data_IF_005282017268
#
_entry.id   IF_005282017268
#
_cell.length_a   1.000
_cell.length_b   1.000
_cell.length_c   1.000
_cell.angle_alpha   90.00
_cell.angle_beta   90.00
_cell.angle_gamma   90.00
#
_symmetry.space_group_name_H-M   'P 1'
#
loop_
_entity.id
_entity.type
_entity.pdbx_description
1 polymer ?
#
# COMPACT_ATOMS: atom_id res chain seq x y z
N UNK A 1 -52.75 46.33 32.24
CA UNK A 1 -51.39 46.92 33.30
C UNK A 1 -50.23 47.19 32.67
N UNK A 2 -49.27 48.34 32.28
CA UNK A 2 -48.40 48.75 31.16
C UNK A 2 -47.49 48.34 31.73
N UNK A 3 -46.11 47.68 30.69
CA UNK A 3 -44.75 47.70 30.96
C UNK A 3 -44.42 49.14 31.51
N UNK A 4 -42.81 48.75 32.14
CA UNK A 4 -41.75 49.02 31.57
C UNK A 4 -40.95 48.86 30.59
N UNK A 5 -40.52 49.43 29.52
CA UNK A 5 -39.36 49.10 29.49
C UNK A 5 -37.98 49.99 30.08
N UNK A 6 -37.04 49.40 29.59
CA UNK A 6 -35.52 49.91 29.68
C UNK A 6 -34.88 49.64 28.65
N UNK A 7 -34.50 51.33 28.39
CA UNK A 7 -33.79 51.86 26.71
C UNK A 7 -32.60 52.50 28.13
N UNK A 8 -31.18 52.69 26.61
CA UNK A 8 -30.46 53.57 27.00
C UNK A 8 -29.52 53.14 27.97
N UNK A 9 -27.95 53.21 27.78
CA UNK A 9 -27.14 54.32 26.40
C UNK A 9 -25.76 53.72 26.68
N UNK A 10 -25.25 53.69 25.15
CA UNK A 10 -24.10 54.07 25.31
C UNK A 10 -22.34 54.01 26.01
N UNK A 11 -21.69 53.16 25.67
CA UNK A 11 -20.12 53.52 26.01
C UNK A 11 -19.39 53.27 24.10
N UNK A 12 -19.18 54.78 23.92
CA UNK A 12 -18.07 54.91 22.89
C UNK A 12 -16.64 55.19 23.79
N UNK A 13 -15.38 53.62 23.94
CA UNK A 13 -14.41 54.44 24.12
C UNK A 13 -13.47 53.99 22.90
N UNK A 14 -12.93 54.78 22.56
CA UNK A 14 -11.98 55.20 21.79
C UNK A 14 -10.56 54.18 21.67
N UNK A 15 -10.27 54.31 20.55
CA UNK A 15 -8.82 53.03 20.11
C UNK A 15 -7.59 53.53 21.03
N UNK A 16 -6.90 52.07 20.95
CA UNK A 16 -5.45 52.60 20.42
C UNK A 16 -4.91 51.40 19.77
N UNK A 17 -4.36 51.77 18.61
CA UNK A 17 -3.58 51.28 17.12
C UNK A 17 -2.30 50.68 18.35
N UNK A 18 -2.27 49.68 18.34
CA UNK A 18 -0.17 48.85 18.28
C UNK A 18 0.05 47.79 16.97
N UNK A 19 0.14 48.80 16.12
CA UNK A 19 1.42 48.36 15.17
C UNK A 19 2.40 47.70 15.75
N UNK A 20 2.78 46.12 15.54
CA UNK A 20 3.68 45.40 16.22
C UNK A 20 4.00 44.70 14.78
N UNK A 21 5.44 44.79 13.93
CA UNK A 21 6.38 44.17 13.37
C UNK A 21 6.07 42.67 13.14
N UNK A 22 5.34 43.17 11.02
CA UNK A 22 6.40 42.09 10.48
C UNK A 22 7.58 41.77 10.63
N UNK A 23 8.03 41.14 11.04
CA UNK A 23 9.72 40.49 10.98
C UNK A 23 9.29 39.67 9.46
N UNK A 24 9.57 39.48 7.97
CA UNK A 24 9.79 38.52 7.02
C UNK A 24 11.27 38.49 7.61
N UNK A 25 11.10 36.82 7.67
CA UNK A 25 12.18 35.72 7.29
C UNK A 25 12.60 34.96 6.16
N UNK A 26 12.92 36.01 5.84
CA UNK A 26 13.92 35.90 4.47
C UNK A 26 14.73 34.62 4.43
N UNK A 27 14.15 32.90 4.85
CA UNK A 27 15.12 32.08 4.39
C UNK A 27 15.46 32.15 3.02
N UNK A 28 16.35 32.45 2.31
CA UNK A 28 17.52 32.42 1.36
C UNK A 28 18.03 30.74 1.25
N UNK A 29 17.60 30.63 -0.17
CA UNK A 29 17.78 29.16 -0.72
C UNK A 29 19.55 29.21 -0.73
N UNK A 30 19.67 28.21 0.27
CA UNK A 30 21.53 27.73 0.23
C UNK A 30 20.90 26.29 -0.57
N UNK A 31 21.23 26.05 -2.08
CA UNK A 31 21.60 24.71 -2.44
C UNK A 31 22.48 24.07 -1.99
N UNK A 32 21.98 22.99 -1.37
CA UNK A 32 22.96 21.54 -1.24
C UNK A 32 22.58 20.77 -2.12
N UNK A 33 23.16 20.23 -3.45
CA UNK A 33 22.99 19.41 -4.30
C UNK A 33 23.76 18.65 -3.20
N UNK A 34 22.99 17.33 -2.75
CA UNK A 34 23.34 16.11 -2.59
C UNK A 34 22.20 15.01 -3.58
N UNK A 35 23.47 15.21 -4.28
CA UNK A 35 23.90 13.91 -5.33
C UNK A 35 23.91 12.49 -5.07
N UNK A 36 23.39 11.87 -3.90
CA UNK A 36 23.53 10.73 -3.62
C UNK A 36 23.16 9.86 -4.58
N UNK A 37 23.95 9.61 -5.39
CA UNK A 37 24.01 8.74 -6.47
C UNK A 37 24.57 7.50 -5.61
N UNK A 38 23.50 6.50 -5.08
CA UNK A 38 23.51 5.37 -4.96
C UNK A 38 23.66 4.76 -6.26
N UNK A 39 24.56 4.37 -7.06
CA UNK A 39 24.32 3.28 -8.06
C UNK A 39 24.16 2.35 -7.03
N UNK A 40 22.98 1.91 -6.79
CA UNK A 40 22.68 0.35 -6.05
C UNK A 40 23.10 -0.35 -7.57
N UNK A 41 24.49 -1.07 -7.50
CA UNK A 41 25.26 -1.79 -8.91
C UNK A 41 23.57 -3.07 -8.97
N UNK A 42 23.28 -2.84 -9.71
CA UNK A 42 22.00 -4.00 -10.28
C UNK A 42 23.06 -5.28 -10.70
N UNK A 43 23.74 -5.89 -9.47
CA UNK A 43 24.19 -7.60 -9.85
C UNK A 43 23.05 -8.15 -10.29
N UNK A 44 22.44 -7.73 -11.44
CA UNK A 44 21.86 -8.97 -12.46
C UNK A 44 22.69 -9.65 -12.16
N UNK A 45 22.47 -11.01 -11.39
CA UNK A 45 22.52 -12.31 -11.09
C UNK A 45 21.84 -13.45 -11.95
N UNK A 46 23.03 -13.42 -12.90
CA UNK A 46 22.03 -13.96 -14.38
C UNK A 46 22.28 -15.43 -14.30
N UNK A 47 21.47 -16.74 -14.65
CA UNK A 47 21.76 -17.89 -14.06
C UNK A 47 22.99 -18.43 -14.51
N UNK A 48 23.65 -17.73 -15.50
CA UNK A 48 25.20 -18.12 -15.65
C UNK A 48 26.08 -17.86 -15.18
N UNK A 49 25.86 -16.80 -14.23
CA UNK A 49 26.55 -16.77 -12.70
C UNK A 49 26.78 -18.22 -11.85
N UNK A 50 26.07 -19.14 -12.17
CA UNK A 50 25.93 -19.98 -11.49
C UNK A 50 26.74 -21.49 -12.08
N UNK A 51 27.59 -21.13 -13.16
CA UNK A 51 28.06 -22.05 -13.63
C UNK A 51 28.80 -22.78 -12.44
N UNK A 52 28.67 -24.03 -11.62
CA UNK A 52 29.95 -24.47 -10.54
C UNK A 52 30.94 -25.23 -11.53
N UNK A 53 32.04 -25.19 -10.98
CA UNK A 53 33.19 -26.17 -11.30
C UNK A 53 32.42 -27.57 -11.95
N UNK A 54 34.07 -28.26 -12.47
CA UNK A 54 33.51 -29.00 -13.88
C UNK A 54 32.82 -30.29 -12.97
N UNK A 55 32.48 -30.55 -11.36
CA UNK A 55 31.99 -32.12 -11.17
C UNK A 55 31.44 -31.23 -10.12
N UNK A 56 30.11 -31.02 -10.00
CA UNK A 56 28.72 -31.02 -9.91
C UNK A 56 28.01 -31.56 -9.72
N UNK A 57 27.60 -32.33 -8.22
CA UNK A 57 26.65 -33.57 -8.44
C UNK A 57 25.18 -32.99 -8.46
N UNK A 58 24.49 -34.17 -9.12
CA UNK A 58 22.89 -33.14 -9.24
C UNK A 58 22.15 -32.68 -7.69
N UNK A 59 22.41 -33.07 -6.56
CA UNK A 59 22.36 -32.39 -4.77
C UNK A 59 23.02 -30.99 -5.26
N UNK A 60 23.94 -30.74 -6.06
CA UNK A 60 24.88 -29.74 -6.03
C UNK A 60 24.04 -28.88 -6.82
N UNK A 61 23.05 -29.17 -7.95
CA UNK A 61 22.90 -28.32 -9.00
C UNK A 61 21.28 -27.89 -8.34
N UNK A 62 20.86 -29.06 -7.42
CA UNK A 62 19.34 -28.23 -6.97
C UNK A 62 19.90 -27.30 -5.71
N UNK A 63 20.59 -27.89 -5.02
CA UNK A 63 20.80 -26.77 -4.18
C UNK A 63 21.07 -25.14 -4.76
N UNK A 64 21.77 -25.20 -5.81
CA UNK A 64 22.04 -23.69 -6.39
C UNK A 64 20.91 -23.09 -6.98
N UNK A 65 19.81 -23.87 -7.36
CA UNK A 65 18.81 -23.84 -8.26
C UNK A 65 17.79 -23.01 -7.00
N UNK A 66 18.25 -23.87 -5.72
CA UNK A 66 17.16 -23.04 -4.56
C UNK A 66 17.73 -21.99 -3.69
N UNK A 67 19.17 -21.89 -4.17
CA UNK A 67 19.99 -20.33 -3.43
C UNK A 67 19.58 -19.53 -4.64
N UNK A 68 19.05 -19.52 -5.74
CA UNK A 68 18.82 -18.62 -7.05
C UNK A 68 17.35 -18.24 -6.69
N UNK A 69 16.42 -19.01 -5.82
CA UNK A 69 14.82 -18.82 -5.86
C UNK A 69 15.06 -18.11 -4.60
N UNK A 70 15.84 -18.24 -3.68
CA UNK A 70 15.95 -17.39 -2.12
C UNK A 70 16.21 -16.48 -2.48
N UNK A 71 17.44 -15.93 -3.20
CA UNK A 71 18.11 -14.82 -3.26
C UNK A 71 17.33 -14.01 -4.43
N UNK A 72 16.15 -14.39 -5.46
CA UNK A 72 15.20 -13.63 -5.96
C UNK A 72 13.61 -13.28 -4.94
N UNK A 73 13.58 -14.35 -3.93
CA UNK A 73 12.39 -13.59 -3.12
C UNK A 73 13.22 -12.83 -2.12
N UNK A 74 14.39 -13.11 -1.64
CA UNK A 74 14.81 -11.63 -0.69
C UNK A 74 14.69 -10.26 -1.26
N UNK A 75 15.34 -10.29 -2.74
CA UNK A 75 14.88 -9.13 -3.65
C UNK A 75 13.76 -8.21 -3.64
N UNK A 76 12.43 -9.83 -3.99
CA UNK A 76 11.53 -9.12 -3.89
C UNK A 76 10.54 -8.68 -3.12
N UNK A 77 10.93 -9.55 -1.90
CA UNK A 77 10.45 -8.95 -0.22
C UNK A 77 10.96 -7.80 0.46
N UNK A 78 12.12 -7.12 -0.02
CA UNK A 78 12.70 -5.54 -0.17
C UNK A 78 11.59 -4.39 -0.93
N UNK A 79 11.52 -5.22 -2.32
CA UNK A 79 10.35 -4.29 -2.78
C UNK A 79 8.75 -4.03 -2.31
N UNK A 80 8.37 -5.52 -1.85
CA UNK A 80 7.18 -5.43 -0.86
C UNK A 80 7.03 -4.55 0.28
N UNK A 81 8.23 -4.30 0.97
CA UNK A 81 8.39 -3.82 2.18
C UNK A 81 9.06 -2.43 1.50
N UNK A 82 9.15 -1.83 0.75
CA UNK A 82 9.70 -0.42 0.08
C UNK A 82 8.19 -0.14 0.40
N UNK A 83 7.00 -0.86 -0.72
CA UNK A 83 6.03 -0.31 -1.01
C UNK A 83 5.24 -0.03 0.24
N UNK A 84 5.05 -0.99 0.92
CA UNK A 84 4.80 -0.18 2.82
C UNK A 84 5.05 0.24 3.65
N UNK A 85 6.73 0.61 3.44
CA UNK A 85 6.25 2.03 4.13
C UNK A 85 6.23 3.44 2.90
N UNK A 86 5.91 3.15 2.09
CA UNK A 86 5.59 4.30 1.21
C UNK A 86 4.13 4.25 1.29
N UNK A 87 3.35 3.37 1.58
CA UNK A 87 1.82 3.41 1.97
C UNK A 87 1.56 4.04 3.03
N UNK A 88 2.33 3.52 4.50
CA UNK A 88 2.48 4.11 5.68
C UNK A 88 2.55 5.55 6.06
N UNK A 89 3.66 5.86 5.09
CA UNK A 89 3.96 7.25 4.82
C UNK A 89 2.48 8.24 4.31
N UNK A 90 2.35 7.38 2.98
CA UNK A 90 1.42 8.38 2.68
C UNK A 90 0.17 8.04 3.33
N UNK A 91 -0.40 7.22 3.87
CA UNK A 91 -1.75 6.88 5.14
C UNK A 91 -1.63 8.23 6.13
N UNK A 92 -0.24 8.24 6.40
CA UNK A 92 -0.34 9.07 7.66
C UNK A 92 0.03 10.67 7.11
N UNK A 93 0.36 11.24 6.21
CA UNK A 93 0.10 12.30 5.37
C UNK A 93 -1.23 12.50 5.13
N UNK A 94 -1.95 11.87 3.83
CA UNK A 94 -3.12 12.17 2.97
C UNK A 94 -4.19 11.15 3.24
N UNK A 95 -4.57 10.22 3.92
CA UNK A 95 -4.99 9.35 4.55
C UNK A 95 -6.77 10.09 4.45
N UNK A 96 -6.94 11.31 5.47
CA UNK A 96 -7.92 12.71 5.52
C UNK A 96 -8.81 12.77 3.88
N UNK A 97 -7.26 13.46 3.60
CA UNK A 97 -8.04 14.23 2.21
C UNK A 97 -8.51 12.85 1.34
N UNK A 98 -7.85 11.89 0.84
CA UNK A 98 -8.62 10.57 0.09
C UNK A 98 -9.93 10.66 0.57
N UNK A 99 -9.81 10.42 2.30
CA UNK A 99 -11.67 9.70 2.05
C UNK A 99 -12.40 10.96 2.03
N UNK A 100 -11.91 12.39 2.26
CA UNK A 100 -12.75 13.17 1.84
C UNK A 100 -13.42 13.06 0.64
N UNK A 101 -12.22 13.00 -0.59
CA UNK A 101 -12.40 12.82 -1.98
C UNK A 101 -13.35 11.63 -2.32
N UNK A 102 -13.68 10.72 -1.59
CA UNK A 102 -14.67 9.36 -1.83
C UNK A 102 -16.01 9.75 -1.27
N UNK A 103 -15.74 10.76 -0.33
CA UNK A 103 -16.99 11.58 0.44
C UNK A 103 -17.70 12.59 -0.67
N UNK A 104 -16.96 13.14 -0.91
CA UNK A 104 -17.08 13.84 -1.93
C UNK A 104 -18.06 13.54 -3.43
N UNK A 105 -17.16 12.80 -3.46
CA UNK A 105 -17.37 11.83 -5.00
C UNK A 105 -18.53 10.93 -4.81
N UNK A 106 -19.13 10.50 -3.14
CA UNK A 106 -20.61 10.16 -3.07
C UNK A 106 -21.63 11.08 -2.77
N UNK A 107 -21.45 12.13 -2.77
CA UNK A 107 -21.81 13.42 -2.30
C UNK A 107 -22.63 14.03 -3.67
N UNK A 108 -21.70 13.58 -4.67
CA UNK A 108 -21.73 14.66 -5.87
C UNK A 108 -22.57 13.22 -7.01
N UNK A 109 -22.22 11.87 -6.87
CA UNK A 109 -22.60 10.99 -7.52
C UNK A 109 -23.46 9.74 -7.11
N UNK A 110 -24.34 10.22 -5.70
CA UNK A 110 -24.78 9.27 -5.09
C UNK A 110 -25.84 8.09 -6.06
N UNK A 111 -26.74 8.49 -7.01
CA UNK A 111 -27.22 7.11 -7.95
C UNK A 111 -25.78 6.51 -8.70
N UNK A 112 -25.11 7.33 -8.95
CA UNK A 112 -24.25 5.93 -9.80
C UNK A 112 -22.65 5.73 -8.74
N UNK A 113 -22.42 5.90 -7.50
CA UNK A 113 -21.52 5.31 -7.05
C UNK A 113 -21.59 4.35 -5.89
N UNK A 114 -21.33 3.83 -5.01
CA UNK A 114 -21.73 2.72 -4.14
C UNK A 114 -21.43 3.83 -3.02
N UNK A 115 -22.57 3.28 -1.97
CA UNK A 115 -22.62 4.18 -0.76
C UNK A 115 -21.54 3.92 0.46
N UNK A 116 -21.30 2.10 0.35
CA UNK A 116 -20.52 1.33 1.12
C UNK A 116 -19.26 0.98 -0.17
N UNK A 117 -18.01 0.90 0.12
CA UNK A 117 -16.84 0.26 -0.67
C UNK A 117 -16.50 -0.91 0.22
N UNK A 118 -17.24 -2.06 -0.61
CA UNK A 118 -16.85 -3.71 -0.04
C UNK A 118 -15.56 -4.17 -0.99
N UNK A 119 -15.80 -3.59 -2.19
CA UNK A 119 -14.75 -4.12 -2.87
C UNK A 119 -14.00 -3.38 -3.77
N UNK A 120 -12.76 -4.01 -4.70
CA UNK A 120 -11.57 -2.90 -5.03
C UNK A 120 -12.51 -2.11 -6.21
N UNK A 121 -13.71 -3.07 -7.20
CA UNK A 121 -14.77 -2.82 -8.23
C UNK A 121 -15.61 -1.57 -7.61
N UNK A 122 -15.75 -1.80 -6.92
CA UNK A 122 -16.42 -0.56 -6.36
C UNK A 122 -15.54 0.59 -6.06
N UNK A 123 -14.25 0.65 -5.41
CA UNK A 123 -13.57 1.78 -5.25
C UNK A 123 -13.38 2.46 -7.00
N UNK A 124 -13.01 1.18 -7.93
CA UNK A 124 -13.25 1.82 -9.41
C UNK A 124 -14.22 2.64 -9.99
N UNK A 125 -15.23 2.44 -9.68
CA UNK A 125 -16.80 2.85 -9.83
C UNK A 125 -16.42 4.44 -9.49
N UNK A 126 -16.06 4.40 -8.22
CA UNK A 126 -15.77 5.88 -7.50
C UNK A 126 -14.62 6.68 -7.99
N UNK A 127 -13.20 6.34 -7.96
CA UNK A 127 -12.23 6.56 -8.95
C UNK A 127 -13.06 7.35 -10.28
N UNK A 128 -13.25 6.50 -10.89
CA UNK A 128 -13.48 6.54 -12.53
C UNK A 128 -14.91 7.75 -12.44
N UNK A 129 -15.67 7.70 -11.35
CA UNK A 129 -16.33 9.22 -11.42
C UNK A 129 -15.78 10.36 -11.16
N UNK A 130 -14.76 10.21 -10.36
CA UNK A 130 -13.65 11.41 -9.98
C UNK A 130 -13.59 12.40 -11.02
N UNK A 131 -12.93 11.40 -11.97
CA UNK A 131 -12.62 11.95 -13.06
C UNK A 131 -13.42 12.78 -13.71
N UNK A 132 -14.59 12.57 -13.90
CA UNK A 132 -15.67 13.01 -15.00
C UNK A 132 -16.29 14.47 -14.45
N UNK A 133 -15.94 14.59 -13.34
CA UNK A 133 -16.65 15.77 -12.88
C UNK A 133 -15.75 17.46 -13.73
N UNK A 134 -16.70 17.73 -13.70
CA UNK A 134 -16.77 19.37 -14.77
C UNK A 134 -15.62 20.04 -14.07
N UNK A 135 -14.41 20.86 -14.02
CA UNK A 135 -13.15 21.41 -13.97
C UNK A 135 -14.26 22.54 -13.73
N UNK A 136 -14.63 23.25 -12.71
CA UNK A 136 -14.65 24.80 -12.64
C UNK A 136 -13.99 25.71 -12.05
N UNK A 137 -12.68 25.67 -11.50
CA UNK A 137 -11.52 25.64 -10.54
C UNK A 137 -12.06 25.85 -9.25
N UNK A 138 -13.12 24.72 -8.81
CA UNK A 138 -13.69 24.22 -7.66
C UNK A 138 -12.58 23.29 -6.60
N UNK A 139 -12.68 23.16 -5.46
CA UNK A 139 -11.78 22.17 -4.73
C UNK A 139 -12.24 20.65 -5.04
N UNK A 140 -13.30 20.46 -6.05
CA UNK A 140 -13.57 19.03 -6.38
C UNK A 140 -12.54 18.86 -7.81
N UNK A 141 -11.63 19.92 -8.38
CA UNK A 141 -11.41 19.64 -9.89
C UNK A 141 -10.06 18.74 -8.83
N UNK A 142 -9.38 19.00 -7.78
CA UNK A 142 -8.16 18.09 -7.04
C UNK A 142 -8.47 16.78 -6.53
N UNK A 143 -9.70 16.29 -7.01
CA UNK A 143 -10.25 15.16 -6.28
C UNK A 143 -9.28 13.90 -6.97
N UNK A 144 -9.62 14.09 -8.19
CA UNK A 144 -8.90 12.19 -8.78
C UNK A 144 -7.88 12.43 -8.55
N UNK A 145 -6.46 13.35 -8.48
CA UNK A 145 -5.18 13.40 -7.56
C UNK A 145 -5.15 12.63 -6.56
N UNK A 146 -6.54 13.15 -5.32
CA UNK A 146 -6.68 12.12 -4.16
C UNK A 146 -6.51 10.85 -4.21
N UNK A 147 -7.38 10.16 -5.10
CA UNK A 147 -7.75 8.80 -5.61
C UNK A 147 -6.99 7.94 -6.57
N UNK A 148 -6.22 9.51 -6.70
CA UNK A 148 -4.95 8.21 -7.80
C UNK A 148 -4.09 7.66 -7.19
N UNK A 149 -3.59 8.22 -6.03
CA UNK A 149 -2.81 8.00 -4.87
C UNK A 149 -2.49 6.71 -4.43
N UNK A 150 -4.24 6.00 -4.43
CA UNK A 150 -4.55 4.81 -3.45
C UNK A 150 -4.57 4.01 -4.80
N UNK A 151 -5.05 4.34 -5.67
CA UNK A 151 -5.22 3.63 -7.04
C UNK A 151 -3.47 3.16 -7.60
N UNK A 152 -2.49 3.83 -7.58
CA UNK A 152 -1.50 3.92 -7.57
C UNK A 152 -0.41 2.47 -6.94
N UNK A 153 -1.26 2.73 -5.49
CA UNK A 153 -0.81 1.82 -4.76
C UNK A 153 -1.18 0.14 -5.41
N UNK A 154 -2.51 0.10 -5.58
CA UNK A 154 -3.06 -1.05 -6.15
C UNK A 154 -2.36 -1.15 -7.12
N UNK A 155 -2.13 -0.32 -8.34
CA UNK A 155 -1.57 -1.17 -9.83
C UNK A 155 -0.34 -1.86 -8.91
N UNK A 156 0.49 -0.90 -7.98
CA UNK A 156 2.02 -1.93 -8.11
C UNK A 156 1.81 -2.96 -6.98
N UNK A 157 0.64 -3.12 -6.34
CA UNK A 157 0.26 -4.51 -5.64
C UNK A 157 0.45 -5.69 -6.81
N UNK A 158 -0.67 -5.20 -7.65
CA UNK A 158 -0.59 -5.79 -8.76
C UNK A 158 0.08 -6.87 -9.63
N UNK A 159 1.45 -5.63 -10.02
CA UNK A 159 2.59 -5.54 -10.77
C UNK A 159 3.36 -6.46 -9.70
N UNK A 160 3.81 -6.18 -8.39
CA UNK A 160 3.92 -7.32 -7.38
C UNK A 160 3.92 -8.42 -7.61
N UNK A 161 2.54 -9.09 -7.77
CA UNK A 161 1.95 -10.27 -7.53
C UNK A 161 2.07 -11.14 -8.44
N UNK A 162 2.34 -10.62 -9.89
CA UNK A 162 2.88 -11.38 -11.03
C UNK A 162 4.57 -11.99 -10.50
N UNK A 163 4.98 -11.10 -9.95
CA UNK A 163 6.60 -11.68 -10.18
C UNK A 163 6.25 -12.76 -8.61
N UNK A 164 5.36 -12.23 -8.13
CA UNK A 164 5.18 -13.16 -6.90
C UNK A 164 4.82 -15.17 -7.33
N UNK A 165 3.41 -14.61 -8.16
CA UNK A 165 3.09 -16.23 -9.66
C UNK A 165 4.15 -16.78 -10.10
N UNK A 166 4.95 -15.86 -10.90
CA UNK A 166 6.48 -16.35 -11.33
C UNK A 166 7.30 -17.15 -10.30
N UNK A 167 7.67 -16.75 -9.36
CA UNK A 167 8.67 -16.78 -8.39
C UNK A 167 7.55 -18.50 -7.52
N UNK A 168 6.48 -18.25 -7.25
CA UNK A 168 5.98 -19.60 -6.70
C UNK A 168 5.75 -20.68 -8.14
N UNK A 169 5.31 -20.34 -9.20
CA UNK A 169 5.90 -21.10 -10.18
C UNK A 169 7.23 -22.04 -10.56
N UNK A 170 8.36 -21.07 -9.98
CA UNK A 170 9.57 -21.32 -10.11
C UNK A 170 10.19 -22.53 -8.80
N UNK A 171 9.48 -22.11 -8.14
CA UNK A 171 9.39 -23.01 -6.55
C UNK A 171 8.68 -23.95 -6.37
N UNK A 172 7.34 -24.40 -7.52
CA UNK A 172 6.89 -25.64 -7.91
C UNK A 172 7.66 -26.66 -8.21
N UNK A 173 8.33 -26.24 -9.89
CA UNK A 173 9.36 -26.34 -10.98
C UNK A 173 10.25 -27.35 -10.20
N UNK A 174 10.57 -26.54 -9.15
CA UNK A 174 11.94 -27.23 -8.02
C UNK A 174 11.40 -28.07 -7.40
N UNK A 175 10.13 -27.85 -6.36
CA UNK A 175 9.69 -28.76 -5.51
C UNK A 175 9.37 -30.36 -6.48
N UNK A 176 8.90 -30.04 -7.86
CA UNK A 176 8.81 -31.15 -8.49
C UNK A 176 9.89 -32.03 -9.00
N UNK A 177 10.65 -31.28 -8.98
CA UNK A 177 12.17 -31.98 -9.60
C UNK A 177 13.19 -32.85 -8.66
N UNK A 178 12.68 -32.71 -7.34
CA UNK A 178 13.37 -33.10 -5.95
C UNK A 178 12.88 -34.43 -5.57
N UNK A 179 13.51 -35.28 -4.74
CA UNK A 179 13.17 -36.80 -4.15
C UNK A 179 12.73 -36.25 -3.09
N UNK A 180 13.24 -35.21 -2.38
CA UNK A 180 12.61 -34.83 -0.82
C UNK A 180 12.77 -33.73 -0.61
N UNK A 181 11.61 -33.11 0.03
CA UNK A 181 11.91 -32.07 0.69
C UNK A 181 12.05 -32.25 2.32
N UNK A 182 13.71 -31.55 3.16
CA UNK A 182 13.24 -31.96 4.30
C UNK A 182 11.91 -31.77 5.70
N UNK A 183 11.18 -30.55 4.81
CA UNK A 183 10.01 -29.92 5.53
C UNK A 183 8.69 -29.75 4.44
N UNK A 184 8.12 -30.89 3.93
CA UNK A 184 7.04 -31.15 2.89
C UNK A 184 5.83 -29.94 3.43
N UNK A 185 6.11 -30.25 4.78
CA UNK A 185 4.28 -29.11 5.16
C UNK A 185 4.43 -27.11 4.40
N UNK A 186 5.91 -27.20 4.45
CA UNK A 186 6.33 -26.11 4.47
C UNK A 186 5.94 -25.56 2.88
N UNK A 187 5.63 -26.33 1.71
CA UNK A 187 5.43 -26.35 0.56
C UNK A 187 3.55 -26.20 0.66
N UNK A 188 3.29 -27.07 1.49
CA UNK A 188 1.50 -26.77 1.81
C UNK A 188 0.89 -25.87 2.10
N UNK A 189 1.89 -25.13 3.32
CA UNK A 189 1.56 -23.78 3.58
C UNK A 189 1.64 -22.53 2.72
N UNK A 190 2.91 -22.49 1.72
CA UNK A 190 2.59 -21.81 0.40
C UNK A 190 1.55 -22.41 -0.25
N UNK A 191 1.38 -23.07 -0.97
CA UNK A 191 0.28 -23.41 -1.65
C UNK A 191 -1.23 -22.88 -1.14
N UNK A 192 -1.14 -22.69 0.31
CA UNK A 192 -2.72 -21.95 1.00
C UNK A 192 -2.41 -21.09 0.88
N UNK A 193 -1.24 -20.48 1.47
CA UNK A 193 -1.25 -18.67 1.05
C UNK A 193 -1.49 -18.05 -0.13
N UNK A 194 -0.59 -19.24 -1.46
CA UNK A 194 -0.93 -18.73 -2.89
C UNK A 194 -2.66 -19.04 -3.31
N UNK A 195 -3.33 -19.87 -2.68
CA UNK A 195 -4.48 -20.01 -3.17
C UNK A 195 -5.40 -18.88 -2.06
N UNK A 196 -5.45 -18.64 -1.47
CA UNK A 196 -5.76 -17.06 0.00
C UNK A 196 -5.39 -15.90 -1.04
N UNK A 197 -4.18 -15.73 -1.21
CA UNK A 197 -3.82 -14.58 -2.26
C UNK A 197 -4.37 -14.48 -3.30
N UNK A 198 -4.83 -15.31 -3.92
CA UNK A 198 -5.38 -15.28 -5.57
C UNK A 198 -6.75 -14.57 -5.11
N UNK A 199 -7.45 -15.69 -4.40
CA UNK A 199 -8.97 -15.27 -3.85
C UNK A 199 -8.76 -13.77 -3.37
N UNK A 200 -7.89 -13.30 -2.58
CA UNK A 200 -8.15 -12.05 -1.99
C UNK A 200 -7.58 -10.93 -3.36
N UNK A 201 -7.02 -11.35 -4.17
CA UNK A 201 -6.75 -10.79 -5.44
C UNK A 201 -7.60 -10.05 -6.81
N UNK A 202 -9.15 -10.75 -6.74
CA UNK A 202 -10.51 -10.71 -6.81
C UNK A 202 -10.54 -9.19 -6.52
N UNK A 203 -11.24 -8.96 -8.13
CA UNK A 203 -11.76 -7.53 -7.69
C UNK A 203 -13.11 -7.36 -7.20
N UNK A 204 -13.54 -8.64 -7.01
CA UNK A 204 -14.71 -8.85 -6.18
C UNK A 204 -14.82 -9.22 -4.59
N UNK A 205 -13.58 -9.36 -4.12
CA UNK A 205 -13.22 -9.66 -2.47
C UNK A 205 -13.63 -9.04 -1.62
N UNK A 206 -14.59 -9.51 -0.89
CA UNK A 206 -15.10 -8.42 -0.11
C UNK A 206 -14.13 -7.85 1.18
N UNK A 207 -13.75 -6.99 0.86
CA UNK A 207 -12.32 -6.33 2.42
C UNK A 207 -12.65 -6.03 3.32
N UNK A 208 -14.59 -5.93 3.84
CA UNK A 208 -15.59 -5.59 4.92
C UNK A 208 -14.52 -6.16 6.24
N UNK A 209 -14.41 -7.61 6.02
CA UNK A 209 -13.88 -8.56 7.26
C UNK A 209 -12.54 -8.37 7.40
N UNK A 210 -11.50 -7.58 6.77
CA UNK A 210 -10.40 -7.38 6.61
C UNK A 210 -10.29 -6.69 7.82
N UNK A 211 -9.89 -7.06 8.84
CA UNK A 211 -9.63 -6.66 10.03
C UNK A 211 -8.18 -6.81 10.76
N UNK A 212 -7.29 -5.62 10.62
CA UNK A 212 -5.85 -6.05 10.91
C UNK A 212 -6.19 -6.38 12.77
N UNK A 213 -5.76 -7.68 13.07
CA UNK A 213 -6.06 -8.14 14.34
C UNK A 213 -4.77 -7.61 15.08
N UNK A 214 -3.46 -7.34 14.43
CA UNK A 214 -2.10 -7.31 15.40
C UNK A 214 -1.59 -5.51 14.80
N UNK A 215 -2.02 -5.26 13.62
CA UNK A 215 -1.56 -3.47 13.55
C UNK A 215 -2.34 -3.10 13.28
N UNK A 216 -2.80 -2.53 14.29
CA UNK A 216 -3.91 -1.43 14.54
C UNK A 216 -3.62 -0.05 14.37
N UNK A 217 -2.66 0.04 14.22
CA UNK A 217 -1.88 1.51 13.81
C UNK A 217 -2.95 2.36 13.09
N UNK A 218 -3.47 1.87 11.99
CA UNK A 218 -4.44 2.41 10.67
C UNK A 218 -5.90 2.48 11.41
N UNK A 219 -6.09 1.46 11.98
CA UNK A 219 -7.58 1.53 12.95
C UNK A 219 -7.82 2.74 13.83
N UNK A 220 -6.65 2.71 14.49
CA UNK A 220 -7.27 3.87 15.72
C UNK A 220 -6.81 5.27 15.15
N UNK A 221 -5.98 5.46 13.93
CA UNK A 221 -6.19 7.03 13.38
C UNK A 221 -7.08 7.12 12.25
N UNK A 222 -7.92 6.57 12.39
CA UNK A 222 -9.05 7.15 11.45
C UNK A 222 -10.36 7.06 12.64
N UNK A 223 -10.95 8.57 12.24
CA UNK A 223 -11.60 9.11 13.18
C UNK A 223 -13.28 8.16 12.87
N UNK A 224 -13.86 8.17 14.27
CA UNK A 224 -14.92 7.08 14.36
C UNK A 224 -16.03 7.42 13.18
N UNK A 225 -16.32 8.16 12.58
CA UNK A 225 -16.97 8.38 11.94
C UNK A 225 -16.50 7.53 10.57
N UNK A 226 -15.28 7.82 9.88
CA UNK A 226 -15.03 6.84 8.85
C UNK A 226 -14.62 5.75 9.08
N UNK A 227 -14.74 5.10 9.57
CA UNK A 227 -14.77 3.53 10.08
C UNK A 227 -15.05 2.38 8.98
N UNK A 228 -16.53 3.17 8.45
CA UNK A 228 -16.66 2.35 6.80
C UNK A 228 -15.43 1.98 6.04
N UNK A 229 -14.68 2.93 5.84
CA UNK A 229 -13.33 3.00 4.82
C UNK A 229 -12.17 1.87 5.46
N UNK A 230 -12.39 1.56 6.46
CA UNK A 230 -11.32 0.90 7.10
C UNK A 230 -11.19 -0.85 6.19
N UNK A 231 -11.99 -1.25 5.55
CA UNK A 231 -11.74 -2.47 4.90
C UNK A 231 -10.66 -1.73 3.59
N UNK A 232 -10.90 -0.73 2.66
CA UNK A 232 -10.23 -0.28 1.81
C UNK A 232 -9.41 0.60 2.26
N UNK A 233 -8.97 0.57 3.36
CA UNK A 233 -7.98 1.02 4.03
C UNK A 233 -6.87 0.20 4.63
N UNK A 234 -7.57 -0.78 4.71
CA UNK A 234 -6.66 -2.28 4.88
C UNK A 234 -6.40 -2.94 4.15
N UNK A 235 -7.06 -3.13 3.08
CA UNK A 235 -6.93 -4.09 1.83
C UNK A 235 -5.45 -3.95 1.39
N UNK A 236 -4.99 -3.25 0.87
CA UNK A 236 -3.53 -3.13 0.15
C UNK A 236 -2.68 -3.61 1.42
N UNK A 237 -2.56 -3.22 2.64
CA UNK A 237 -1.50 -3.25 3.75
C UNK A 237 -2.27 -5.09 4.32
N UNK A 238 -3.08 -5.73 4.01
CA UNK A 238 -3.19 -6.82 4.41
C UNK A 238 -2.42 -7.49 2.99
N UNK A 239 -3.00 -7.39 2.10
CA UNK A 239 -2.70 -8.34 0.70
C UNK A 239 -0.84 -8.19 0.59
N UNK A 240 -0.40 -6.94 1.17
CA UNK A 240 1.60 -7.20 1.42
C UNK A 240 1.90 -8.05 2.70
N UNK A 241 1.02 -7.91 3.22
CA UNK A 241 1.05 -8.65 4.30
C UNK A 241 1.22 -9.93 4.44
N UNK A 242 0.30 -10.56 3.49
CA UNK A 242 0.11 -12.06 3.65
C UNK A 242 0.93 -12.57 2.17
N UNK A 243 1.63 -11.49 1.40
CA UNK A 243 3.11 -11.56 0.48
C UNK A 243 3.94 -11.78 0.99
N UNK A 244 4.40 -11.09 2.05
CA UNK A 244 5.39 -11.16 2.79
C UNK A 244 5.60 -12.59 3.55
N UNK A 245 4.57 -13.04 4.23
CA UNK A 245 4.41 -14.22 4.84
C UNK A 245 5.16 -15.45 4.14
N UNK A 246 4.01 -15.36 2.80
CA UNK A 246 4.39 -16.52 1.72
C UNK A 246 5.78 -16.23 1.39
N UNK A 247 6.45 -15.59 1.08
CA UNK A 247 7.94 -15.26 0.30
C UNK A 247 8.80 -15.57 1.94
N UNK A 248 8.28 -15.42 3.23
CA UNK A 248 9.34 -15.80 3.85
C UNK A 248 9.23 -17.39 4.46
N UNK A 249 7.75 -17.69 3.75
CA UNK A 249 8.56 -19.09 4.09
C UNK A 249 9.09 -20.18 2.61
N UNK A 250 9.55 -19.38 1.16
CA UNK A 250 9.90 -19.80 0.75
C UNK A 250 11.85 -19.67 1.25
N UNK A 251 11.72 -18.89 1.87
CA UNK A 251 13.21 -18.50 2.73
C UNK A 251 13.60 -19.83 3.63
N UNK A 252 12.70 -20.60 3.72
CA UNK A 252 12.58 -21.84 4.67
C UNK A 252 12.43 -23.26 3.93
N UNK A 253 12.67 -23.28 2.91
CA UNK A 253 12.74 -24.39 1.79
C UNK A 253 13.72 -25.14 1.90
N UNK A 254 14.25 -26.31 2.25
CA UNK A 254 15.63 -26.88 2.33
C UNK A 254 15.66 -28.58 1.96
N UNK A 255 16.45 -28.96 0.99
CA UNK A 255 16.82 -29.93 0.76
C UNK A 255 17.05 -31.35 1.59
N UNK A 256 16.53 -32.40 2.08
CA UNK A 256 17.13 -33.34 2.10
C UNK A 256 18.04 -33.58 1.90
N UNK A 257 19.76 -33.58 2.78
CA UNK A 257 20.87 -35.02 2.02
C UNK A 257 20.23 -36.26 1.98
N UNK A 258 20.37 -36.90 0.87
CA UNK A 258 20.48 -38.09 0.44
C UNK A 258 21.70 -38.78 0.94
#
# INVERSE_FOLDING_TARGET
>A
MEMPRLDLTKSTITGKMLDRGRQSVSSNRGRMSVASSYSVGSMDLTYRDYFGPPNYTPFDESMVELDFIKVRTKMHVKRMNSLKHQYVDWFSRKCQTFLDGIKLTQILSQKLVPEVILTMQDFKKVHAMSRRFPRNGTPRDSNPAKLDDFFMFWMAMTDLKEETDSLYEALCKYCDSITRLRHPFIKEEVDLYKQKLDEAYSEEYDFSDVKNERDNLFTYKVASFDHRFHGLLNYIPYLMTMSVRMLALFGKIHLEKE
#
